data_IF_234091961294
#
_entry.id   IF_234091961294
#
_cell.length_a   1.000
_cell.length_b   1.000
_cell.length_c   1.000
_cell.angle_alpha   90.00
_cell.angle_beta   90.00
_cell.angle_gamma   90.00
#
_symmetry.space_group_name_H-M   'P 1'
#
loop_
_entity.id
_entity.type
_entity.pdbx_description
1 polymer ?
#
# COMPACT_ATOMS: atom_id res chain seq x y z
N UNK A 1 28.95 -13.90 -19.11
CA UNK A 1 28.43 -13.95 -17.78
C UNK A 1 27.68 -12.38 -18.19
N UNK A 2 26.44 -12.44 -18.38
CA UNK A 2 25.88 -11.02 -18.59
C UNK A 2 25.32 -10.05 -17.15
N UNK A 3 26.47 -9.30 -17.63
CA UNK A 3 26.31 -8.22 -16.02
C UNK A 3 24.65 -8.00 -15.57
N UNK A 4 24.34 -8.31 -14.73
CA UNK A 4 22.82 -7.77 -14.10
C UNK A 4 22.97 -6.59 -13.28
N UNK A 5 22.30 -5.52 -13.76
CA UNK A 5 22.33 -4.37 -13.74
C UNK A 5 20.92 -3.73 -13.77
N UNK A 6 20.07 -2.85 -13.61
CA UNK A 6 18.77 -2.42 -13.75
C UNK A 6 18.73 -1.42 -14.16
N UNK A 7 18.54 -1.22 -15.50
CA UNK A 7 18.31 -0.21 -16.65
C UNK A 7 17.32 0.89 -16.15
N UNK A 8 16.91 1.74 -16.56
CA UNK A 8 15.72 2.62 -17.09
C UNK A 8 15.00 1.71 -17.76
N UNK A 9 15.90 1.41 -18.98
CA UNK A 9 14.64 0.44 -20.08
C UNK A 9 13.94 -1.10 -19.88
N UNK A 10 14.84 -1.68 -18.38
CA UNK A 10 13.99 -2.63 -18.08
C UNK A 10 12.98 -2.29 -17.08
N UNK A 11 13.09 -0.89 -16.44
CA UNK A 11 12.17 -0.27 -15.25
C UNK A 11 11.02 -0.09 -16.53
N UNK A 12 11.38 0.52 -17.32
CA UNK A 12 9.98 1.04 -18.43
C UNK A 12 9.43 -0.88 -19.21
N UNK A 13 10.33 -1.48 -19.31
CA UNK A 13 9.73 -2.76 -20.21
C UNK A 13 8.46 -3.58 -18.73
N UNK A 14 9.59 -3.50 -17.53
CA UNK A 14 8.87 -3.87 -16.33
C UNK A 14 7.37 -3.29 -15.96
N UNK A 15 6.90 -1.93 -16.51
CA UNK A 15 5.75 -1.56 -16.61
C UNK A 15 4.73 -1.61 -17.67
N UNK A 16 5.42 -2.02 -18.96
CA UNK A 16 4.66 -2.14 -19.82
C UNK A 16 3.83 -3.81 -19.19
N UNK A 17 5.19 -4.60 -18.87
CA UNK A 17 4.22 -6.58 -18.75
C UNK A 17 3.39 -5.84 -17.37
N UNK A 18 3.21 -5.37 -16.66
CA UNK A 18 2.62 -5.15 -15.41
C UNK A 18 1.01 -4.16 -15.67
N UNK A 19 1.26 -3.41 -16.77
CA UNK A 19 -0.05 -3.02 -17.45
C UNK A 19 -0.53 -4.15 -18.44
N UNK A 20 -0.05 -4.98 -19.12
CA UNK A 20 -0.42 -6.22 -19.98
C UNK A 20 -0.66 -7.06 -19.21
N UNK A 21 -0.80 -7.18 -17.72
CA UNK A 21 -0.86 -8.04 -16.36
C UNK A 21 -2.69 -7.30 -15.70
N UNK A 22 -2.89 -6.35 -16.85
CA UNK A 22 -3.88 -5.67 -16.17
C UNK A 22 -4.24 -5.52 -14.06
N UNK A 23 -2.81 -5.02 -14.07
CA UNK A 23 -2.32 -4.24 -12.59
C UNK A 23 -3.42 -2.86 -12.46
N UNK A 24 -3.94 -2.43 -11.42
CA UNK A 24 -3.92 -1.60 -10.78
C UNK A 24 -2.94 -0.45 -11.18
N UNK A 25 -3.70 0.68 -11.35
CA UNK A 25 -2.25 2.19 -11.45
C UNK A 25 -1.11 2.16 -10.05
N UNK A 26 -1.97 1.96 -9.15
CA UNK A 26 -1.42 2.17 -7.43
C UNK A 26 -0.32 0.64 -7.35
N UNK A 27 -1.02 -0.51 -7.81
CA UNK A 27 0.36 -1.53 -8.14
C UNK A 27 1.01 -1.09 -8.89
N UNK A 28 0.90 -0.85 -9.81
CA UNK A 28 2.00 -0.39 -11.26
C UNK A 28 2.85 0.60 -10.30
N UNK A 29 2.44 1.76 -9.88
CA UNK A 29 3.12 2.74 -9.40
C UNK A 29 4.17 2.52 -8.26
N UNK A 30 3.32 1.48 -7.26
CA UNK A 30 4.09 1.17 -6.14
C UNK A 30 5.32 -0.28 -6.10
N UNK A 31 5.29 -1.19 -7.50
CA UNK A 31 5.90 -1.87 -7.68
C UNK A 31 6.99 -0.66 -8.59
N UNK A 32 6.91 -0.18 -9.09
CA UNK A 32 8.22 0.88 -9.73
C UNK A 32 9.02 1.52 -9.05
N UNK A 33 8.17 2.26 -7.96
CA UNK A 33 8.90 2.77 -6.50
C UNK A 33 9.83 1.89 -5.59
N UNK A 34 9.14 0.89 -5.34
CA UNK A 34 10.04 -0.60 -4.54
C UNK A 34 11.20 -0.89 -5.33
N UNK A 35 10.93 -0.95 -6.51
CA UNK A 35 12.35 -1.58 -7.49
C UNK A 35 13.06 -0.18 -7.88
N UNK A 36 12.35 1.14 -8.09
CA UNK A 36 13.61 2.02 -8.15
C UNK A 36 14.82 2.21 -6.53
N UNK A 37 13.85 1.93 -5.60
CA UNK A 37 14.36 1.94 -4.51
C UNK A 37 15.45 0.57 -3.98
N UNK A 38 15.49 -0.45 -4.75
CA UNK A 38 16.00 -1.26 -4.68
C UNK A 38 17.14 -1.14 -5.48
N UNK A 39 17.35 -0.24 -6.90
CA UNK A 39 18.22 0.16 -7.93
C UNK A 39 18.73 1.02 -7.19
N UNK A 40 18.53 2.19 -6.37
CA UNK A 40 19.44 3.26 -5.52
C UNK A 40 20.07 2.06 -4.43
N UNK A 41 19.67 1.43 -3.79
CA UNK A 41 20.82 0.40 -2.81
C UNK A 41 21.89 -0.09 -3.59
N UNK A 42 21.43 -0.75 -4.72
CA UNK A 42 22.50 -1.29 -5.77
C UNK A 42 23.89 0.14 -6.31
N UNK A 43 23.21 1.04 -6.05
CA UNK A 43 24.19 1.75 -6.74
C UNK A 43 24.87 1.46 -7.88
N UNK A 44 24.32 1.06 -8.75
CA UNK A 44 24.79 0.57 -10.05
C UNK A 44 25.84 -0.44 -9.68
N UNK A 45 25.54 -1.57 -8.65
CA UNK A 45 26.69 -2.48 -8.77
C UNK A 45 25.64 -3.55 -9.55
N UNK A 46 27.07 -4.26 -9.83
CA UNK A 46 26.27 -5.76 -10.10
C UNK A 46 25.63 -6.87 -9.37
N UNK A 47 24.70 -7.11 -9.81
CA UNK A 47 23.07 -7.41 -8.73
C UNK A 47 24.02 -9.22 -8.56
N UNK A 48 24.01 -9.40 -7.28
CA UNK A 48 24.46 -11.06 -7.14
C UNK A 48 23.56 -11.34 -6.03
N UNK A 49 23.37 -12.66 -5.51
CA UNK A 49 22.88 -12.81 -4.50
C UNK A 49 22.79 -12.64 -2.98
N UNK A 50 23.93 -12.23 -2.91
CA UNK A 50 24.51 -11.34 -1.58
C UNK A 50 23.88 -10.30 -1.00
N UNK A 51 24.54 -9.44 -2.40
CA UNK A 51 23.46 -8.27 -2.11
C UNK A 51 22.41 -8.14 -2.15
N UNK A 52 21.63 -8.86 -2.93
CA UNK A 52 19.94 -8.66 -3.16
C UNK A 52 19.33 -9.34 -1.22
N UNK A 53 20.49 -10.41 -0.50
CA UNK A 53 20.42 -10.39 0.86
C UNK A 53 20.73 -9.70 2.05
N UNK A 54 22.14 -8.45 1.46
CA UNK A 54 21.89 -7.33 2.46
C UNK A 54 20.10 -6.40 2.04
N UNK A 55 20.23 -6.28 1.16
CA UNK A 55 19.28 -5.19 0.58
C UNK A 55 18.12 -6.05 1.87
N UNK A 56 17.55 -7.39 1.25
CA UNK A 56 16.85 -7.58 2.66
C UNK A 56 17.31 -7.57 4.13
N UNK A 57 18.01 -7.48 5.13
CA UNK A 57 18.49 -7.30 6.03
C UNK A 57 18.47 -5.55 5.84
N UNK A 58 18.75 -4.87 5.13
CA UNK A 58 18.43 -3.45 5.32
C UNK A 58 17.01 -2.62 5.35
N UNK A 59 15.95 -4.22 4.75
CA UNK A 59 14.53 -3.79 4.37
C UNK A 59 13.90 -4.39 5.92
N UNK A 60 14.38 -5.11 6.47
CA UNK A 60 14.44 -5.70 8.12
C UNK A 60 14.82 -4.43 9.05
N UNK A 61 15.42 -3.92 8.91
CA UNK A 61 16.19 -2.92 10.19
C UNK A 61 15.48 -1.24 9.71
N UNK A 62 15.02 -1.41 9.01
CA UNK A 62 14.54 -0.19 8.18
C UNK A 62 13.12 0.26 8.11
N UNK A 63 11.94 -0.77 8.08
CA UNK A 63 10.85 -0.99 7.92
C UNK A 63 9.75 -1.77 8.91
N UNK A 64 9.10 -1.95 9.03
CA UNK A 64 7.63 -2.67 9.49
C UNK A 64 7.64 -4.18 8.71
N UNK A 65 7.83 -5.16 8.85
CA UNK A 65 8.18 -6.31 8.31
C UNK A 65 6.87 -6.66 7.08
N UNK A 66 5.55 -6.10 7.44
CA UNK A 66 4.90 -6.02 6.78
C UNK A 66 4.94 -5.48 5.37
N UNK A 67 5.46 -3.94 5.38
CA UNK A 67 5.87 -3.74 4.78
C UNK A 67 7.14 -4.24 4.10
N UNK A 68 8.14 -4.16 4.24
CA UNK A 68 9.21 -4.86 3.99
C UNK A 68 9.18 -6.33 3.16
N UNK A 69 7.90 -7.34 3.48
CA UNK A 69 7.32 -8.45 2.54
C UNK A 69 6.69 -7.44 1.52
N UNK A 70 5.87 -7.01 1.55
CA UNK A 70 5.50 -6.03 0.46
C UNK A 70 6.27 -5.50 -0.78
N UNK A 71 7.70 -5.47 -0.28
CA UNK A 71 8.86 -4.53 -0.97
C UNK A 71 9.60 -6.08 -1.85
N UNK A 72 9.31 -6.92 -1.28
CA UNK A 72 10.22 -8.14 -1.47
C UNK A 72 9.03 -8.87 -2.29
N UNK A 73 8.09 -8.64 -2.21
CA UNK A 73 7.05 -9.29 -3.40
C UNK A 73 6.85 -8.74 -4.63
N UNK A 74 7.12 -7.49 -4.59
CA UNK A 74 7.71 -6.23 -5.50
C UNK A 74 9.31 -6.58 -6.49
N UNK A 75 10.02 -6.60 -5.62
CA UNK A 75 11.26 -7.61 -6.06
C UNK A 75 11.76 -8.74 -6.95
N UNK A 76 10.90 -9.37 -5.79
CA UNK A 76 10.66 -10.93 -6.39
C UNK A 76 10.17 -11.06 -7.92
N UNK A 77 9.05 -10.03 -7.98
CA UNK A 77 8.15 -10.27 -9.53
C UNK A 77 8.96 -9.65 -10.32
N UNK A 78 9.74 -8.31 -9.80
CA UNK A 78 11.05 -7.57 -11.06
C UNK A 78 11.53 -9.39 -11.38
N UNK A 79 12.33 -9.47 -10.39
CA UNK A 79 13.26 -10.65 -10.46
C UNK A 79 13.28 -11.85 -11.64
N UNK A 80 11.59 -12.16 -11.25
CA UNK A 80 11.13 -13.58 -12.09
C UNK A 80 11.00 -12.86 -13.97
N UNK A 81 10.93 -11.15 -13.79
CA UNK A 81 10.35 -11.12 -15.25
C UNK A 81 11.48 -10.77 -15.57
N UNK A 82 12.49 -10.26 -14.94
CA UNK A 82 13.97 -10.24 -15.74
C UNK A 82 14.51 -11.41 -16.10
N UNK A 83 14.14 -12.63 -15.59
CA UNK A 83 14.64 -14.07 -15.76
C UNK A 83 15.63 -14.00 -15.10
N UNK A 84 15.76 -13.62 -13.78
CA UNK A 84 16.77 -13.53 -12.55
C UNK A 84 16.05 -14.61 -11.02
N UNK A 85 15.60 -15.15 -11.68
CA UNK A 85 14.83 -16.36 -10.52
C UNK A 85 15.51 -17.02 -9.22
N UNK A 86 17.14 -17.21 -9.40
CA UNK A 86 18.33 -17.69 -8.37
C UNK A 86 18.17 -16.29 -7.73
N UNK A 87 18.15 -15.24 -7.82
CA UNK A 87 17.99 -13.96 -6.90
C UNK A 87 16.92 -13.60 -6.06
N UNK A 88 15.43 -14.45 -6.52
CA UNK A 88 14.10 -14.18 -5.42
C UNK A 88 14.76 -14.90 -4.07
N UNK A 89 14.05 -13.48 -3.00
CA UNK A 89 14.55 -14.08 -1.84
C UNK A 89 12.66 -14.52 -0.96
N UNK A 90 13.33 -15.34 0.44
CA UNK A 90 11.89 -15.62 0.93
C UNK A 90 11.34 -14.25 1.38
N UNK A 91 10.17 -14.54 2.15
CA UNK A 91 9.58 -13.49 2.75
C UNK A 91 9.40 -13.32 4.48
N UNK A 92 9.78 -12.34 5.10
CA UNK A 92 9.62 -12.66 6.45
C UNK A 92 8.61 -13.10 7.21
N UNK A 93 8.63 -14.39 8.09
CA UNK A 93 7.21 -15.14 8.89
C UNK A 93 6.76 -14.15 9.47
N UNK A 94 6.03 -12.98 9.51
CA UNK A 94 5.51 -12.81 10.29
C UNK A 94 3.67 -13.14 11.06
N UNK A 95 4.01 -13.42 12.46
CA UNK A 95 2.67 -13.36 13.29
C UNK A 95 1.56 -12.91 13.36
N UNK A 96 0.48 -13.14 11.92
CA UNK A 96 -1.07 -12.05 12.45
C UNK A 96 -1.51 -11.77 13.96
N UNK A 97 -0.91 -10.71 14.17
CA UNK A 97 -2.13 -10.82 15.60
C UNK A 97 -3.54 -10.44 15.39
N UNK A 98 -4.02 -11.54 16.00
CA UNK A 98 -5.44 -11.59 15.72
C UNK A 98 -6.52 -10.43 16.14
N UNK A 99 -5.67 -9.74 17.16
CA UNK A 99 -6.53 -8.37 17.86
C UNK A 99 -5.50 -7.45 17.77
N UNK A 100 -6.36 -6.24 17.14
CA UNK A 100 -5.32 -4.79 17.40
C UNK A 100 -5.19 -4.56 19.24
N UNK A 101 -4.49 -4.02 19.07
CA UNK A 101 -4.02 -3.36 20.69
C UNK A 101 -5.59 -2.61 20.87
N UNK A 102 -6.10 -2.66 22.25
CA UNK A 102 -6.40 -1.47 22.75
C UNK A 102 -6.23 0.27 22.67
N UNK A 103 -5.03 0.48 23.18
CA UNK A 103 -4.26 1.16 22.38
C UNK A 103 -3.84 2.14 20.51
N UNK A 104 -4.79 1.62 20.29
CA UNK A 104 -4.70 1.63 19.08
C UNK A 104 -6.26 1.86 18.38
N UNK A 105 -7.19 1.97 18.84
CA UNK A 105 -8.86 1.69 18.86
C UNK A 105 -8.85 2.85 19.55
N UNK A 106 -9.75 3.75 18.48
CA UNK A 106 -10.19 5.39 18.54
C UNK A 106 -11.49 4.76 19.97
N UNK A 107 -10.97 5.70 21.12
CA UNK A 107 -12.27 5.75 22.08
C UNK A 107 -13.24 6.51 22.17
N UNK A 108 -14.66 6.31 22.32
CA UNK A 108 -15.35 6.96 21.93
C UNK A 108 -15.03 8.80 22.57
N UNK A 109 -14.40 8.99 23.59
CA UNK A 109 -13.68 10.39 24.11
C UNK A 109 -13.51 10.89 23.30
N UNK A 110 -11.70 10.02 22.67
CA UNK A 110 -11.61 10.57 21.60
C UNK A 110 -11.84 11.22 20.06
N UNK A 111 -12.78 10.18 19.90
CA UNK A 111 -14.41 10.54 18.89
C UNK A 111 -14.60 12.05 19.18
N UNK A 112 -15.62 11.94 20.28
CA UNK A 112 -16.03 13.22 20.59
C UNK A 112 -14.88 14.58 20.52
N UNK A 113 -13.32 14.15 21.27
CA UNK A 113 -12.58 15.28 21.15
C UNK A 113 -12.50 15.95 19.77
N UNK A 114 -12.05 14.95 18.79
CA UNK A 114 -11.86 15.24 17.41
C UNK A 114 -12.67 15.77 16.77
N UNK A 115 -14.44 15.74 16.56
CA UNK A 115 -15.32 16.15 16.44
C UNK A 115 -15.06 17.84 16.76
N UNK A 116 -15.71 17.60 17.86
CA UNK A 116 -15.44 19.28 18.93
C UNK A 116 -14.27 20.15 18.49
N UNK A 117 -12.86 19.32 18.48
CA UNK A 117 -11.77 20.24 17.80
C UNK A 117 -12.10 21.04 16.31
N UNK A 118 -12.29 19.77 15.19
CA UNK A 118 -13.25 20.35 14.07
C UNK A 118 -14.17 21.42 14.14
N UNK A 119 -15.33 21.69 15.11
CA UNK A 119 -16.15 22.83 15.17
C UNK A 119 -15.96 24.01 15.55
N UNK A 120 -14.68 23.87 16.43
CA UNK A 120 -14.49 25.14 17.20
C UNK A 120 -13.09 25.76 16.10
N UNK A 121 -12.36 24.67 15.32
CA UNK A 121 -11.93 25.74 14.02
C UNK A 121 -12.74 25.82 13.08
N UNK A 122 -13.79 25.88 13.16
CA UNK A 122 -15.43 26.25 12.12
C UNK A 122 -15.01 25.64 10.76
N UNK A 123 -14.61 24.20 10.96
CA UNK A 123 -14.65 23.09 9.74
C UNK A 123 -15.84 22.03 9.68
N UNK A 124 -16.32 22.10 9.26
CA UNK A 124 -17.77 21.76 9.39
C UNK A 124 -17.76 20.40 8.83
N UNK A 125 -17.00 20.72 7.45
CA UNK A 125 -16.68 19.50 6.52
C UNK A 125 -15.69 18.75 7.12
N UNK A 126 -14.89 18.95 7.70
CA UNK A 126 -14.29 17.81 8.29
C UNK A 126 -14.61 17.31 9.56
N UNK A 127 -15.28 18.62 10.41
CA UNK A 127 -16.56 17.62 11.40
C UNK A 127 -17.11 16.27 10.94
N UNK A 128 -17.83 16.30 10.15
CA UNK A 128 -19.34 16.02 9.37
C UNK A 128 -18.12 14.56 8.66
N UNK A 129 -16.77 14.38 7.82
CA UNK A 129 -16.33 13.60 7.63
C UNK A 129 -15.84 12.55 8.45
N UNK A 130 -15.12 13.45 9.55
CA UNK A 130 -15.32 12.62 10.70
C UNK A 130 -16.42 11.84 11.17
N UNK A 131 -17.33 12.25 11.45
CA UNK A 131 -18.86 11.41 11.94
C UNK A 131 -19.13 10.90 10.86
N UNK A 132 -18.94 10.73 9.36
CA UNK A 132 -19.76 9.87 8.35
C UNK A 132 -18.73 8.40 8.63
N UNK A 133 -17.43 8.59 8.83
CA UNK A 133 -16.36 7.65 8.42
C UNK A 133 -16.33 6.89 9.77
N UNK A 134 -16.64 7.92 11.02
CA UNK A 134 -16.63 6.74 12.65
C UNK A 134 -18.20 6.26 12.00
N UNK A 135 -19.47 6.47 11.84
CA UNK A 135 -20.92 6.10 12.00
C UNK A 135 -21.06 5.17 11.07
N UNK A 136 -20.56 5.12 10.05
CA UNK A 136 -20.44 4.20 8.89
C UNK A 136 -19.42 2.95 8.66
N UNK A 137 -18.42 3.04 8.89
CA UNK A 137 -17.17 2.36 9.03
C UNK A 137 -16.70 2.37 7.61
N UNK A 138 -17.65 3.47 6.21
CA UNK A 138 -16.80 3.12 5.50
C UNK A 138 -14.89 3.82 5.17
N UNK A 139 -14.55 3.27 4.20
CA UNK A 139 -13.10 3.88 3.71
C UNK A 139 -12.98 5.16 3.38
N UNK A 140 -11.57 6.01 3.65
CA UNK A 140 -11.73 7.28 3.06
C UNK A 140 -11.93 7.19 1.86
N UNK A 141 -11.16 6.51 0.79
CA UNK A 141 -11.59 6.23 -0.73
C UNK A 141 -12.96 6.29 -1.27
N UNK A 142 -13.78 5.73 -0.27
CA UNK A 142 -15.97 5.30 -0.41
C UNK A 142 -16.13 6.36 -0.02
N UNK A 143 -15.76 7.47 0.45
CA UNK A 143 -16.26 8.66 0.89
C UNK A 143 -17.20 8.96 -0.61
N UNK A 144 -16.90 9.39 -1.85
CA UNK A 144 -17.35 9.76 -3.44
C UNK A 144 -18.39 8.78 -3.06
N UNK A 145 -19.33 7.75 -2.62
CA UNK A 145 -20.12 7.34 -2.93
C UNK A 145 -20.99 7.92 -1.92
N UNK A 146 -20.61 8.79 -1.45
CA UNK A 146 -21.86 9.01 -0.22
C UNK A 146 -21.86 11.03 -0.71
N UNK A 147 -23.41 10.77 -2.06
CA UNK A 147 -23.70 11.69 -2.86
C UNK A 147 -24.99 11.84 -1.72
N UNK A 148 -25.63 13.36 -2.68
CA UNK A 148 -26.95 13.83 -1.73
C UNK A 148 -27.94 12.70 -2.27
N UNK A 149 -27.74 12.28 -3.48
CA UNK A 149 -28.97 11.14 -3.36
C UNK A 149 -28.85 10.00 -2.47
N UNK A 150 -27.61 9.02 -1.88
CA UNK A 150 -27.70 8.43 -0.97
C UNK A 150 -27.91 9.37 -0.02
N UNK A 151 -27.40 9.91 0.56
CA UNK A 151 -28.22 10.48 1.91
C UNK A 151 -29.97 11.12 1.75
N UNK A 152 -30.24 11.21 0.52
CA UNK A 152 -31.77 11.03 0.46
C UNK A 152 -32.71 9.94 0.77
N UNK A 153 -31.80 9.14 0.42
CA UNK A 153 -32.51 7.40 -0.14
C UNK A 153 -32.19 6.79 1.51
N UNK A 154 -31.01 7.66 2.39
CA UNK A 154 -30.65 7.00 3.45
C UNK A 154 -29.96 5.60 3.48
N UNK A 155 -29.30 5.19 2.06
CA UNK A 155 -28.31 4.32 1.73
C UNK A 155 -27.38 4.84 1.10
N UNK A 156 -26.33 4.26 1.19
CA UNK A 156 -25.26 4.56 -0.01
C UNK A 156 -24.88 2.99 -0.31
N UNK A 157 -24.72 2.68 -1.69
CA UNK A 157 -24.03 1.55 -1.85
C UNK A 157 -22.37 2.34 -2.67
N UNK A 158 -21.37 1.44 -1.99
CA UNK A 158 -20.08 1.45 -1.83
C UNK A 158 -19.90 0.27 -2.75
N UNK A 159 -18.68 0.78 -3.71
CA UNK A 159 -18.33 -0.46 -4.66
C UNK A 159 -16.73 -0.62 -4.84
N UNK A 160 -15.72 -1.37 -4.24
CA UNK A 160 -14.79 -1.26 -4.43
C UNK A 160 -14.03 -3.17 -4.83
N UNK A 161 -13.45 -3.01 -5.98
CA UNK A 161 -12.49 -3.94 -6.12
C UNK A 161 -13.79 -5.41 -6.53
N UNK A 162 -14.61 -4.98 -7.28
CA UNK A 162 -15.34 -5.86 -7.72
C UNK A 162 -16.20 -6.01 -6.85
N UNK A 163 -16.41 -5.50 -5.26
CA UNK A 163 -17.44 -6.17 -4.36
C UNK A 163 -17.98 -4.72 -4.08
N UNK A 164 -19.55 -5.06 -3.86
CA UNK A 164 -20.15 -3.63 -3.12
C UNK A 164 -20.83 -4.36 -2.26
N UNK A 165 -21.44 -3.02 -1.34
CA UNK A 165 -22.13 -3.07 0.09
C UNK A 165 -22.80 -1.89 0.47
N UNK A 166 -23.44 -2.04 1.01
CA UNK A 166 -24.73 -1.18 1.22
C UNK A 166 -23.93 -0.49 2.73
N UNK A 167 -24.16 0.70 2.82
CA UNK A 167 -24.02 1.36 3.94
C UNK A 167 -24.95 2.46 4.29
#
# INVERSE_FOLDING_TARGET
MKKRIITAELLQNFKEMLVNEERSSNTIEKYLRDIRRFADFMNGMIIDKSLVLEYKAYLENSFALTSANSMIAALNTFLKFVGWTDMCIKQFKVQRKTYCSEERELTKQEYIALVRAAEHKKNERLSLLIQTICGTGIRVSELEFITVEAINCGEAIVSCKGKSRKV
#
